data_IF_704679699585
#
_entry.id   IF_704679699585
#
_cell.length_a   1.000
_cell.length_b   1.000
_cell.length_c   1.000
_cell.angle_alpha   90.00
_cell.angle_beta   90.00
_cell.angle_gamma   90.00
#
_symmetry.space_group_name_H-M   'P 1'
#
loop_
_entity.id
_entity.type
_entity.pdbx_description
1 polymer ?
#
# COMPACT_ATOMS: atom_id res chain seq x y z
N UNK A 1 -33.51 -2.96 46.07
CA UNK A 1 -34.57 -1.90 45.80
C UNK A 1 -33.63 -1.38 44.30
N UNK A 2 -34.39 -1.74 43.07
CA UNK A 2 -34.18 -1.39 42.00
C UNK A 2 -34.18 0.26 41.68
N UNK A 3 -33.37 1.05 41.10
CA UNK A 3 -33.84 2.19 40.81
C UNK A 3 -34.72 2.32 39.32
N UNK A 4 -35.44 3.27 39.27
CA UNK A 4 -35.74 3.28 37.94
C UNK A 4 -34.68 3.94 37.14
N UNK A 5 -34.05 3.61 35.68
CA UNK A 5 -33.26 4.53 34.87
C UNK A 5 -34.05 5.39 34.27
N UNK A 6 -35.69 4.77 33.48
CA UNK A 6 -36.41 4.74 32.15
C UNK A 6 -37.71 4.52 32.16
N UNK A 7 -38.58 5.29 31.85
CA UNK A 7 -39.97 5.32 31.26
C UNK A 7 -40.61 5.80 30.19
N UNK A 8 -40.69 4.67 29.32
CA UNK A 8 -40.99 5.00 28.11
C UNK A 8 -42.30 4.70 27.71
N UNK A 9 -43.32 6.07 27.77
CA UNK A 9 -44.85 6.17 27.85
C UNK A 9 -44.91 6.48 25.81
N UNK A 10 -46.07 5.65 25.45
CA UNK A 10 -47.11 5.70 24.54
C UNK A 10 -46.04 5.08 22.88
N UNK A 11 -46.23 4.09 22.42
CA UNK A 11 -45.87 3.41 21.33
C UNK A 11 -46.38 4.10 20.13
N UNK A 12 -47.02 5.18 20.06
CA UNK A 12 -48.47 6.06 19.11
C UNK A 12 -48.10 7.02 19.19
N UNK A 13 -47.87 8.25 20.09
CA UNK A 13 -47.76 9.50 19.65
C UNK A 13 -46.45 9.68 20.99
N UNK A 14 -45.26 10.56 20.00
CA UNK A 14 -44.31 11.35 20.40
C UNK A 14 -43.72 11.14 21.94
N UNK A 15 -43.00 9.55 21.90
CA UNK A 15 -42.46 8.86 23.16
C UNK A 15 -41.85 10.49 24.11
N UNK A 16 -42.08 10.15 25.17
CA UNK A 16 -41.59 10.75 26.47
C UNK A 16 -40.87 10.33 27.33
N UNK A 17 -39.48 10.45 27.06
CA UNK A 17 -38.63 10.32 28.35
C UNK A 17 -38.70 10.74 29.31
N UNK A 18 -39.16 10.42 30.59
CA UNK A 18 -39.22 11.19 31.87
C UNK A 18 -38.55 10.48 32.94
N UNK A 19 -37.27 11.29 33.35
CA UNK A 19 -36.29 10.68 34.07
C UNK A 19 -36.50 10.70 35.24
N UNK A 20 -36.77 9.63 35.69
CA UNK A 20 -37.51 9.36 37.03
C UNK A 20 -35.98 9.12 38.30
N UNK A 21 -35.11 10.04 38.56
CA UNK A 21 -34.24 9.57 39.45
C UNK A 21 -34.70 8.95 40.50
N UNK A 22 -35.52 9.28 41.13
CA UNK A 22 -35.75 9.06 42.36
C UNK A 22 -37.12 7.98 42.86
N UNK A 23 -37.25 7.20 42.11
CA UNK A 23 -39.06 5.99 42.37
C UNK A 23 -38.19 5.18 42.81
N UNK A 24 -38.36 4.72 43.93
CA UNK A 24 -38.06 3.64 44.53
C UNK A 24 -39.27 2.32 44.72
N UNK A 25 -39.39 1.47 43.93
CA UNK A 25 -40.53 0.74 43.83
C UNK A 25 -40.85 -0.36 45.54
N UNK A 26 -41.42 -0.19 45.92
CA UNK A 26 -41.07 -1.14 47.52
C UNK A 26 -41.94 -2.55 47.65
N UNK A 27 -41.07 -3.59 47.20
CA UNK A 27 -41.76 -5.06 47.69
C UNK A 27 -42.89 -5.61 46.74
N UNK A 28 -43.05 -4.57 45.48
CA UNK A 28 -44.07 -5.69 44.31
C UNK A 28 -43.18 -5.63 43.20
N UNK A 29 -42.42 -6.53 42.87
CA UNK A 29 -41.96 -6.81 41.19
C UNK A 29 -42.12 -6.41 40.28
N UNK A 30 -41.28 -5.50 39.56
CA UNK A 30 -41.03 -4.68 38.48
C UNK A 30 -42.32 -5.38 37.32
N UNK A 31 -42.27 -6.51 37.18
CA UNK A 31 -43.35 -6.62 35.82
C UNK A 31 -44.70 -5.94 36.68
N UNK A 32 -45.25 -6.35 37.91
CA UNK A 32 -46.83 -6.37 38.42
C UNK A 32 -46.59 -4.46 38.10
N UNK A 33 -45.49 -4.05 38.36
CA UNK A 33 -45.89 -2.57 38.72
C UNK A 33 -46.57 -1.88 37.06
N UNK A 34 -45.26 -2.52 35.97
CA UNK A 34 -45.32 -2.12 35.03
C UNK A 34 -46.52 -2.64 34.47
N UNK A 35 -47.65 -3.62 34.50
CA UNK A 35 -48.81 -3.99 33.98
C UNK A 35 -49.62 -3.41 34.86
N UNK A 36 -49.61 -2.98 36.29
CA UNK A 36 -50.78 -1.07 36.76
C UNK A 36 -50.23 -0.54 36.10
N UNK A 37 -49.40 0.46 35.87
CA UNK A 37 -49.03 0.89 35.41
C UNK A 37 -49.76 1.35 34.05
N UNK A 38 -49.30 0.50 32.61
CA UNK A 38 -50.06 -0.03 31.38
C UNK A 38 -51.45 0.29 31.00
N UNK A 39 -51.79 -0.61 32.39
CA UNK A 39 -53.47 -0.36 32.37
C UNK A 39 -54.06 0.78 32.43
N UNK A 40 -53.65 1.98 33.90
CA UNK A 40 -53.81 2.81 34.69
C UNK A 40 -53.67 3.72 33.15
N UNK A 41 -52.54 4.03 32.70
CA UNK A 41 -52.09 4.66 31.04
C UNK A 41 -52.70 4.17 29.81
N UNK A 42 -53.77 3.50 29.68
CA UNK A 42 -54.30 2.66 28.45
C UNK A 42 -52.97 2.77 27.27
N UNK A 43 -52.07 2.88 27.41
CA UNK A 43 -50.56 2.84 26.63
C UNK A 43 -49.73 1.84 27.32
N UNK A 44 -49.02 1.06 25.90
CA UNK A 44 -47.83 0.24 26.07
C UNK A 44 -46.81 0.96 26.83
N UNK A 45 -45.95 0.48 28.07
CA UNK A 45 -45.18 0.76 28.95
C UNK A 45 -43.91 0.13 28.72
N UNK A 46 -42.46 0.43 28.17
CA UNK A 46 -41.15 0.08 28.23
C UNK A 46 -40.65 0.96 29.90
N UNK A 47 -40.29 -0.26 30.64
CA UNK A 47 -39.65 0.05 31.77
C UNK A 47 -38.28 -0.71 32.04
N UNK A 48 -37.13 -0.04 32.62
CA UNK A 48 -35.71 -0.54 32.41
C UNK A 48 -35.70 -0.32 33.71
N UNK A 49 -34.49 -1.05 34.56
CA UNK A 49 -34.27 -1.27 35.97
C UNK A 49 -32.34 -1.33 35.31
N UNK A 50 -31.66 -1.20 36.56
CA UNK A 50 -29.78 -1.57 36.53
C UNK A 50 -29.88 -3.18 36.31
N UNK A 51 -30.95 -3.97 36.77
CA UNK A 51 -31.16 -5.32 36.80
C UNK A 51 -31.67 -6.30 35.63
N UNK A 52 -33.42 -5.37 35.43
CA UNK A 52 -34.08 -5.90 34.81
C UNK A 52 -34.76 -5.15 33.89
N UNK A 53 -35.53 -5.15 32.58
CA UNK A 53 -36.21 -4.72 31.48
C UNK A 53 -37.74 -5.49 31.78
N UNK A 54 -38.76 -4.86 31.21
CA UNK A 54 -40.18 -5.17 31.37
C UNK A 54 -40.94 -4.05 30.15
N UNK A 55 -41.17 -5.13 29.12
CA UNK A 55 -42.50 -4.60 28.50
C UNK A 55 -43.90 -5.11 28.76
N UNK A 56 -44.90 -3.88 29.05
CA UNK A 56 -45.95 -4.06 29.50
C UNK A 56 -46.65 -3.33 28.61
N UNK A 57 -48.04 -4.41 27.93
CA UNK A 57 -48.82 -4.01 26.94
C UNK A 57 -50.30 -3.70 27.48
N UNK A 58 -51.21 -2.31 27.27
CA UNK A 58 -52.32 -1.86 28.09
C UNK A 58 -53.45 -2.82 28.02
N UNK A 59 -53.84 -3.69 27.11
CA UNK A 59 -54.10 -4.71 26.70
C UNK A 59 -53.92 -6.02 26.69
N UNK A 60 -52.59 -6.68 27.49
CA UNK A 60 -51.82 -8.01 27.23
C UNK A 60 -51.20 -7.85 28.42
N UNK A 61 -50.43 -9.33 28.81
CA UNK A 61 -49.86 -9.24 29.56
C UNK A 61 -48.15 -8.74 29.42
N UNK A 62 -47.50 -8.48 30.60
CA UNK A 62 -46.21 -7.78 31.01
C UNK A 62 -45.11 -9.56 31.21
N UNK A 63 -44.04 -8.67 30.38
CA UNK A 63 -42.81 -10.35 30.30
C UNK A 63 -41.76 -9.41 30.51
N UNK A 64 -41.06 -9.91 31.30
CA UNK A 64 -39.51 -9.63 31.90
C UNK A 64 -38.70 -10.33 30.53
N UNK A 65 -37.75 -9.46 30.35
CA UNK A 65 -36.50 -9.63 29.53
C UNK A 65 -35.58 -9.06 30.47
N UNK A 66 -34.61 -10.65 31.14
CA UNK A 66 -33.76 -10.49 31.68
C UNK A 66 -32.54 -10.19 30.93
N UNK A 67 -31.63 -9.39 31.67
CA UNK A 67 -30.50 -8.93 31.44
C UNK A 67 -30.42 -7.26 31.25
N UNK A 68 -29.20 -6.71 32.62
CA UNK A 68 -29.59 -5.51 33.34
C UNK A 68 -29.07 -4.57 31.91
N UNK A 69 -29.43 -3.33 31.68
CA UNK A 69 -29.47 -2.53 30.55
C UNK A 69 -28.38 -1.29 30.55
N UNK A 70 -27.89 -1.46 31.73
CA UNK A 70 -26.92 -0.03 32.08
C UNK A 70 -25.77 -0.49 30.75
N UNK A 71 -25.05 -1.72 30.19
CA UNK A 71 -24.65 -1.41 29.25
C UNK A 71 -24.93 -1.38 27.83
N UNK A 72 -26.55 -1.11 28.02
CA UNK A 72 -27.38 -1.00 26.91
C UNK A 72 -27.75 0.68 26.51
N UNK A 73 -28.00 1.74 28.11
CA UNK A 73 -27.77 2.90 28.13
C UNK A 73 -26.75 3.81 27.98
N UNK A 74 -25.58 2.96 28.32
CA UNK A 74 -24.05 3.53 27.66
C UNK A 74 -23.56 3.17 26.29
N UNK A 75 -24.20 2.13 25.37
CA UNK A 75 -24.15 1.47 24.48
C UNK A 75 -25.10 2.62 23.88
N UNK A 76 -26.45 3.32 24.22
CA UNK A 76 -26.87 4.19 23.30
C UNK A 76 -26.63 5.51 23.08
N UNK A 77 -25.85 5.93 23.79
CA UNK A 77 -25.34 7.36 23.75
C UNK A 77 -24.15 7.37 22.42
N UNK A 78 -24.12 5.79 22.53
CA UNK A 78 -22.34 5.14 21.56
C UNK A 78 -23.35 4.74 20.33
N UNK A 79 -25.32 4.73 20.19
CA UNK A 79 -25.16 4.27 19.14
C UNK A 79 -25.54 4.97 17.85
N UNK A 80 -25.21 6.43 17.93
CA UNK A 80 -24.91 6.80 16.53
C UNK A 80 -23.65 6.47 16.03
N UNK A 81 -22.73 5.82 16.55
CA UNK A 81 -21.66 4.56 16.25
C UNK A 81 -21.74 3.40 15.90
N UNK A 82 -22.56 3.09 16.43
CA UNK A 82 -22.35 1.61 16.48
C UNK A 82 -23.44 1.30 15.15
N UNK A 83 -24.66 1.65 15.12
CA UNK A 83 -25.58 1.29 14.22
C UNK A 83 -24.56 1.66 12.40
N UNK A 84 -24.04 2.34 12.32
CA UNK A 84 -22.97 3.59 11.20
C UNK A 84 -22.20 1.99 11.04
N UNK A 85 -21.25 1.49 12.45
CA UNK A 85 -20.49 -0.03 11.93
C UNK A 85 -21.07 -1.19 11.63
N UNK A 86 -22.62 -1.56 12.17
CA UNK A 86 -22.86 -2.50 11.58
C UNK A 86 -23.47 -2.49 10.27
N UNK A 87 -24.10 -1.44 9.90
CA UNK A 87 -24.21 -1.17 8.50
C UNK A 87 -23.11 -1.17 6.96
N UNK A 88 -21.63 -0.75 7.75
CA UNK A 88 -20.88 -0.85 6.53
C UNK A 88 -20.35 -2.32 6.74
N UNK A 89 -20.31 -3.01 7.60
CA UNK A 89 -20.32 -4.77 7.03
C UNK A 89 -20.97 -5.21 6.16
N UNK A 90 -20.71 -5.51 5.14
CA UNK A 90 -21.62 -5.96 4.12
C UNK A 90 -21.72 -7.09 4.23
N UNK A 91 -23.01 -7.71 4.55
CA UNK A 91 -23.21 -8.62 4.96
C UNK A 91 -22.75 -9.96 3.72
N UNK A 92 -22.56 -11.16 3.23
CA UNK A 92 -21.97 -11.68 2.22
C UNK A 92 -23.88 -12.43 1.22
N UNK A 93 -23.61 -12.26 0.17
CA UNK A 93 -24.68 -12.42 -0.37
C UNK A 93 -25.60 -13.84 -0.04
N UNK A 94 -24.88 -14.43 0.36
CA UNK A 94 -25.51 -15.77 0.99
C UNK A 94 -26.01 -15.87 1.66
N UNK A 95 -26.45 -14.31 3.03
CA UNK A 95 -27.31 -14.60 3.79
C UNK A 95 -28.26 -13.32 3.96
N UNK A 96 -27.91 -12.90 2.67
CA UNK A 96 -29.14 -12.14 2.59
C UNK A 96 -30.27 -12.88 1.80
N UNK A 97 -30.16 -14.09 1.23
CA UNK A 97 -31.20 -15.11 1.10
C UNK A 97 -32.36 -15.60 2.07
N UNK A 98 -31.70 -15.74 3.19
CA UNK A 98 -32.05 -15.88 4.32
C UNK A 98 -32.89 -15.14 5.31
N UNK A 99 -32.60 -13.37 5.19
CA UNK A 99 -33.13 -12.95 5.51
C UNK A 99 -34.90 -12.20 5.64
N UNK A 100 -34.81 -12.71 3.94
CA UNK A 100 -36.57 -12.61 3.56
C UNK A 100 -36.74 -10.94 3.39
N UNK A 101 -38.36 -10.91 2.33
CA UNK A 101 -38.23 -9.59 2.11
C UNK A 101 -38.50 -8.32 2.59
N UNK A 102 -38.40 -8.68 3.89
CA UNK A 102 -38.37 -7.39 4.96
C UNK A 102 -37.38 -6.68 5.08
N UNK A 103 -35.85 -6.87 4.49
CA UNK A 103 -35.30 -5.64 4.71
C UNK A 103 -34.93 -5.23 3.76
N UNK A 104 -35.89 -5.06 2.82
CA UNK A 104 -35.48 -4.27 1.50
C UNK A 104 -35.35 -2.95 1.26
N UNK A 105 -35.26 -1.88 2.57
CA UNK A 105 -34.85 -0.90 2.49
C UNK A 105 -33.34 -0.23 2.93
N UNK A 106 -32.21 -1.25 3.36
CA UNK A 106 -31.40 -1.48 3.46
C UNK A 106 -29.74 -0.56 2.30
N UNK A 107 -30.60 -0.69 1.11
CA UNK A 107 -29.65 -0.30 -0.11
C UNK A 107 -29.84 0.83 -0.54
N UNK A 108 -29.14 1.82 -0.24
CA UNK A 108 -29.24 2.96 -1.53
C UNK A 108 -28.89 4.11 -0.19
N UNK A 109 -27.63 4.62 -0.64
CA UNK A 109 -26.37 5.29 0.17
C UNK A 109 -26.63 6.56 -0.83
N UNK A 110 -27.21 7.87 0.00
CA UNK A 110 -26.63 9.34 -0.09
C UNK A 110 -26.86 10.40 0.38
N UNK A 111 -25.96 11.42 1.15
CA UNK A 111 -26.27 12.49 2.03
C UNK A 111 -27.40 12.91 2.75
N UNK A 112 -28.60 12.63 1.26
CA UNK A 112 -30.03 12.80 1.75
C UNK A 112 -30.51 11.94 2.89
N UNK A 113 -30.29 10.78 2.87
CA UNK A 113 -30.98 9.57 3.48
C UNK A 113 -30.26 9.56 4.66
N UNK A 114 -29.95 10.24 5.76
CA UNK A 114 -29.57 11.08 7.09
C UNK A 114 -31.03 10.85 7.73
N UNK A 115 -31.90 11.65 7.29
CA UNK A 115 -33.50 11.76 7.64
C UNK A 115 -34.36 10.72 7.82
N UNK A 116 -34.11 9.76 6.52
CA UNK A 116 -34.53 8.49 6.01
C UNK A 116 -34.11 7.20 7.08
N UNK A 117 -33.20 7.12 7.11
CA UNK A 117 -32.75 5.89 8.29
C UNK A 117 -33.29 5.68 9.66
N UNK A 118 -33.11 6.79 10.07
CA UNK A 118 -33.44 7.29 11.23
C UNK A 118 -35.03 7.00 11.76
N UNK A 119 -35.71 7.85 10.61
CA UNK A 119 -37.09 6.99 10.20
C UNK A 119 -37.31 5.86 9.99
N UNK A 120 -36.76 5.61 9.26
CA UNK A 120 -37.13 4.06 9.14
C UNK A 120 -36.91 2.79 10.74
N UNK A 121 -35.80 3.22 11.66
CA UNK A 121 -35.75 2.45 12.68
C UNK A 121 -36.88 3.33 13.30
N UNK A 122 -37.03 4.35 13.76
CA UNK A 122 -38.34 4.54 14.66
C UNK A 122 -39.75 4.60 14.13
N UNK A 123 -40.01 3.82 12.54
CA UNK A 123 -41.14 3.64 12.58
C UNK A 123 -42.04 2.26 12.07
N UNK A 124 -40.52 1.65 11.51
CA UNK A 124 -41.37 0.19 11.47
C UNK A 124 -40.65 -1.15 12.36
N UNK A 125 -39.18 -1.00 12.91
CA UNK A 125 -38.53 -2.15 13.70
C UNK A 125 -38.95 -1.97 15.41
N UNK A 126 -39.82 -1.07 15.55
CA UNK A 126 -40.17 -0.81 17.30
C UNK A 126 -41.41 -1.26 17.21
N UNK A 127 -42.51 -2.32 16.04
CA UNK A 127 -44.04 -1.88 15.97
C UNK A 127 -44.34 -2.79 15.71
N UNK A 128 -43.51 -4.08 16.33
CA UNK A 128 -43.71 -5.43 15.77
C UNK A 128 -43.29 -6.33 16.22
N UNK A 129 -42.96 -7.61 17.46
CA UNK A 129 -42.84 -8.34 17.83
C UNK A 129 -41.72 -9.21 16.88
N UNK A 130 -41.67 -8.47 15.48
CA UNK A 130 -41.12 -9.66 14.36
C UNK A 130 -39.70 -8.58 14.13
N UNK A 131 -39.71 -7.61 14.69
CA UNK A 131 -38.91 -6.17 14.09
C UNK A 131 -37.92 -6.84 15.48
N UNK A 132 -38.40 -6.91 16.38
CA UNK A 132 -37.62 -6.77 17.76
C UNK A 132 -36.93 -8.08 17.93
N UNK A 133 -37.36 -9.09 17.22
CA UNK A 133 -36.40 -10.54 17.32
C UNK A 133 -35.61 -10.67 16.11
N UNK A 134 -35.70 -9.95 15.00
CA UNK A 134 -34.49 -9.43 13.94
C UNK A 134 -33.68 -8.72 14.61
N UNK A 135 -33.99 -7.95 15.32
CA UNK A 135 -32.54 -7.19 16.28
C UNK A 135 -31.78 -7.69 16.98
N UNK A 136 -32.91 -8.60 17.99
CA UNK A 136 -31.91 -9.43 19.09
C UNK A 136 -31.51 -10.45 18.08
N UNK A 137 -32.02 -11.27 16.72
CA UNK A 137 -31.20 -12.07 16.51
C UNK A 137 -29.61 -11.51 15.68
N UNK A 138 -30.07 -9.86 15.10
CA UNK A 138 -28.08 -9.66 14.85
C UNK A 138 -27.84 -9.62 16.25
N UNK A 139 -28.04 -9.47 17.08
CA UNK A 139 -27.44 -9.09 18.80
C UNK A 139 -26.95 -10.43 18.70
N UNK A 140 -27.42 -11.20 18.84
CA UNK A 140 -26.49 -12.47 18.83
C UNK A 140 -25.88 -13.08 17.91
N UNK A 141 -25.86 -12.14 17.49
CA UNK A 141 -24.91 -13.07 15.98
C UNK A 141 -23.24 -12.95 16.84
N UNK A 142 -22.37 -14.15 16.20
CA UNK A 142 -20.90 -13.85 16.88
C UNK A 142 -20.31 -12.76 16.24
N UNK A 143 -20.09 -11.33 16.88
CA UNK A 143 -19.66 -10.35 16.53
C UNK A 143 -17.59 -11.25 15.90
N UNK A 144 -17.30 -11.25 14.65
CA UNK A 144 -16.30 -11.59 14.23
C UNK A 144 -15.39 -10.07 14.62
N UNK A 145 -14.30 -10.06 15.12
CA UNK A 145 -13.83 -9.09 15.57
C UNK A 145 -13.05 -8.71 14.11
N UNK A 146 -13.77 -7.56 13.10
CA UNK A 146 -12.91 -7.34 12.20
C UNK A 146 -12.03 -6.05 12.14
N UNK A 147 -10.53 -6.29 11.48
CA UNK A 147 -9.92 -4.98 11.74
C UNK A 147 -10.83 -3.73 11.44
N UNK A 148 -10.69 -2.91 12.30
CA UNK A 148 -11.34 -1.85 12.21
C UNK A 148 -11.24 -0.79 10.91
N UNK A 149 -10.45 -1.17 9.81
CA UNK A 149 -10.27 -0.26 9.59
C UNK A 149 -10.65 -1.19 7.74
N UNK A 150 -10.79 -2.58 8.03
CA UNK A 150 -11.37 -3.34 6.54
C UNK A 150 -12.69 -3.18 6.02
N UNK A 151 -13.61 -2.71 6.96
CA UNK A 151 -14.93 -1.66 6.64
C UNK A 151 -14.89 -0.36 6.72
N UNK A 152 -14.04 0.29 6.75
CA UNK A 152 -13.88 2.01 6.45
C UNK A 152 -14.65 2.26 5.66
N UNK A 153 -15.53 3.06 5.35
CA UNK A 153 -15.69 3.94 4.30
C UNK A 153 -14.96 5.03 3.98
N UNK A 154 -14.37 5.18 2.83
CA UNK A 154 -13.35 5.60 2.09
C UNK A 154 -13.58 7.12 1.78
N UNK A 155 -13.90 8.57 2.29
CA UNK A 155 -15.33 9.53 2.16
C UNK A 155 -14.01 11.01 2.05
N UNK A 156 -12.70 10.90 2.39
CA UNK A 156 -12.15 11.92 2.15
C UNK A 156 -10.60 11.51 2.21
N UNK A 157 -9.57 12.14 1.85
CA UNK A 157 -8.28 12.07 1.14
C UNK A 157 -7.87 11.99 2.88
N UNK A 158 -7.98 11.77 3.95
CA UNK A 158 -7.56 11.54 5.76
C UNK A 158 -7.90 9.96 5.90
N UNK A 159 -9.23 9.88 5.74
CA UNK A 159 -9.62 8.19 5.51
C UNK A 159 -8.64 7.30 4.53
N UNK A 160 -8.48 8.12 3.14
CA UNK A 160 -7.88 7.46 2.56
C UNK A 160 -6.52 6.67 3.15
N UNK A 161 -5.89 8.06 3.60
CA UNK A 161 -4.54 7.72 4.22
C UNK A 161 -4.27 6.64 4.80
N UNK A 162 -5.62 6.42 6.04
CA UNK A 162 -5.82 5.90 7.02
C UNK A 162 -5.93 4.27 6.44
N UNK A 163 -7.04 4.22 5.22
CA UNK A 163 -7.06 2.73 4.57
C UNK A 163 -5.97 2.31 4.51
N UNK A 164 -5.15 3.14 3.82
CA UNK A 164 -3.43 2.68 3.17
C UNK A 164 -2.23 2.32 4.07
N UNK A 165 -2.91 3.18 5.40
CA UNK A 165 -2.00 2.15 6.67
C UNK A 165 -2.46 1.23 6.86
N UNK A 166 -3.67 1.40 7.23
CA UNK A 166 -4.36 -0.62 7.29
C UNK A 166 -3.94 -1.81 6.44
N UNK A 167 -3.74 -1.10 4.82
CA UNK A 167 -3.39 -2.20 3.85
C UNK A 167 -2.05 -2.60 3.98
N UNK A 168 -1.26 -1.36 4.22
CA UNK A 168 0.29 -1.46 4.26
C UNK A 168 0.29 -2.23 5.33
N UNK A 169 -0.16 -2.27 6.55
CA UNK A 169 0.45 -3.28 7.61
C UNK A 169 0.02 -4.89 6.75
N UNK A 170 -1.14 -5.19 6.58
CA UNK A 170 -1.67 -6.41 6.18
C UNK A 170 -0.60 -6.73 5.31
N UNK A 171 -0.01 -6.29 4.26
CA UNK A 171 0.97 -6.63 3.33
C UNK A 171 2.27 -6.90 4.11
N UNK A 172 2.58 -6.37 4.71
CA UNK A 172 3.69 -6.18 5.47
C UNK A 172 3.93 -7.53 6.66
N UNK A 173 2.97 -7.91 6.98
CA UNK A 173 2.49 -8.96 7.97
C UNK A 173 2.39 -10.34 7.07
N UNK A 174 1.79 -10.36 5.83
CA UNK A 174 2.26 -11.41 4.76
C UNK A 174 3.71 -11.68 4.21
N UNK A 175 4.34 -10.67 4.17
CA UNK A 175 5.73 -10.79 4.09
C UNK A 175 6.97 -10.79 5.21
N UNK A 176 6.14 -10.91 6.44
CA UNK A 176 7.37 -10.60 7.36
C UNK A 176 6.75 -12.82 7.57
N UNK A 177 5.69 -13.57 7.70
CA UNK A 177 5.29 -14.21 7.60
C UNK A 177 5.79 -15.59 6.38
N UNK A 178 6.49 -14.54 5.13
CA UNK A 178 7.04 -15.39 4.45
C UNK A 178 8.70 -15.30 4.49
N UNK A 179 9.17 -14.83 5.58
CA UNK A 179 10.49 -14.82 5.90
C UNK A 179 10.65 -14.00 5.73
N UNK A 180 10.61 -12.51 5.10
CA UNK A 180 10.81 -11.36 4.65
C UNK A 180 11.65 -10.58 5.89
N UNK A 181 12.96 -10.03 5.91
CA UNK A 181 13.19 -8.74 6.94
C UNK A 181 12.51 -7.65 6.17
N UNK A 182 12.14 -6.59 7.14
CA UNK A 182 11.73 -5.55 6.82
C UNK A 182 12.14 -4.35 8.18
N UNK A 183 13.43 -3.90 7.85
CA UNK A 183 13.97 -3.35 8.91
C UNK A 183 13.22 -2.18 9.58
N UNK A 184 12.91 -1.10 8.87
CA UNK A 184 11.58 -0.54 9.44
C UNK A 184 10.24 -0.26 8.51
N UNK A 185 9.52 -0.81 8.82
CA UNK A 185 8.50 -1.20 8.18
C UNK A 185 7.76 0.29 7.74
N UNK A 186 7.35 0.85 8.89
CA UNK A 186 6.98 2.40 8.46
C UNK A 186 7.44 3.05 7.20
N UNK A 187 8.34 3.06 6.83
CA UNK A 187 8.88 3.81 5.89
C UNK A 187 9.13 3.51 4.64
N UNK A 188 8.65 1.93 4.56
CA UNK A 188 8.62 1.23 3.46
C UNK A 188 7.43 1.12 3.08
N UNK A 189 6.99 0.99 1.73
CA UNK A 189 5.81 0.48 0.35
C UNK A 189 5.91 -0.32 0.23
N UNK A 190 4.84 -1.18 -0.08
CA UNK A 190 4.65 -2.38 -0.52
C UNK A 190 3.66 -2.72 -1.49
N UNK A 191 3.32 -2.44 -2.82
CA UNK A 191 1.42 -2.76 -3.67
C UNK A 191 1.75 -4.25 -3.35
N UNK A 192 0.46 -4.34 -3.74
CA UNK A 192 -0.20 -5.61 -2.74
C UNK A 192 -0.02 -6.67 -3.89
N UNK A 193 0.54 -6.06 -5.42
CA UNK A 193 0.96 -7.39 -6.40
C UNK A 193 2.79 -7.87 -6.35
N UNK A 194 3.50 -7.19 -5.32
CA UNK A 194 4.73 -7.55 -5.24
C UNK A 194 4.97 -8.72 -4.31
N UNK A 195 5.69 -9.41 -5.29
CA UNK A 195 6.39 -10.59 -4.33
C UNK A 195 7.94 -10.49 -3.87
N UNK A 196 8.23 -10.87 -2.13
CA UNK A 196 9.45 -10.71 -1.94
C UNK A 196 9.75 -12.38 -1.43
N UNK A 197 11.01 -12.86 -1.92
CA UNK A 197 11.72 -14.25 -1.48
C UNK A 197 11.55 -14.07 -0.39
N UNK A 198 11.70 -15.09 0.34
CA UNK A 198 12.47 -15.49 2.03
C UNK A 198 13.61 -14.95 2.02
N UNK A 199 14.20 -14.82 3.20
CA UNK A 199 15.56 -14.32 3.26
C UNK A 199 15.96 -12.46 2.76
N UNK A 200 14.83 -12.40 2.08
CA UNK A 200 15.29 -10.89 1.56
C UNK A 200 15.47 -10.08 2.77
N UNK A 201 16.57 -8.92 2.14
CA UNK A 201 15.93 -7.65 3.43
C UNK A 201 15.83 -6.59 2.80
N UNK A 202 14.91 -6.19 3.06
CA UNK A 202 14.85 -4.55 3.00
C UNK A 202 14.74 -3.02 4.17
N UNK A 203 15.83 -2.45 3.83
CA UNK A 203 16.18 -1.19 4.77
C UNK A 203 15.00 -0.26 4.51
N UNK A 204 15.31 0.34 5.51
CA UNK A 204 14.22 1.67 5.31
C UNK A 204 14.05 2.38 3.89
N UNK A 205 13.17 3.36 4.01
CA UNK A 205 12.90 3.73 2.69
C UNK A 205 12.69 3.59 1.33
N UNK A 206 12.27 2.01 0.88
CA UNK A 206 12.64 1.46 0.04
C UNK A 206 10.81 1.50 -0.78
N UNK A 207 10.40 1.86 -2.12
CA UNK A 207 9.03 1.81 -2.63
C UNK A 207 9.32 0.69 -3.67
N UNK A 208 7.99 -0.30 -3.08
CA UNK A 208 8.30 -1.43 -4.46
C UNK A 208 6.39 -1.46 -4.87
N UNK A 209 6.60 -1.26 -6.44
CA UNK A 209 5.23 -1.05 -6.67
C UNK A 209 4.86 -1.82 -8.19
N UNK A 210 3.67 -2.13 -8.65
CA UNK A 210 3.46 -2.58 -9.84
C UNK A 210 4.14 -4.26 -9.45
N UNK A 211 3.71 -4.94 -10.79
CA UNK A 211 4.18 -6.50 -10.51
C UNK A 211 5.99 -6.80 -9.94
N UNK A 212 6.45 -6.02 -9.48
CA UNK A 212 7.89 -6.21 -8.71
C UNK A 212 7.78 -7.27 -8.18
N UNK A 213 8.89 -7.88 -8.57
CA UNK A 213 9.47 -9.36 -7.79
C UNK A 213 11.47 -9.35 -7.52
N UNK A 214 10.71 -9.93 -6.21
CA UNK A 214 12.44 -9.41 -5.47
C UNK A 214 12.85 -11.07 -4.86
N UNK A 215 13.70 -12.00 -5.24
CA UNK A 215 14.40 -12.71 -5.16
C UNK A 215 15.07 -13.45 -3.99
N UNK A 216 15.08 -14.36 -3.24
CA UNK A 216 15.36 -14.93 -1.84
C UNK A 216 16.83 -13.94 -1.88
N UNK A 217 17.33 -13.95 -0.65
CA UNK A 217 18.36 -13.63 -0.44
C UNK A 217 18.83 -12.04 -0.12
N UNK A 218 17.89 -11.42 -1.27
CA UNK A 218 18.27 -10.40 -2.33
C UNK A 218 18.49 -9.18 -0.76
N UNK A 219 19.31 -8.18 -0.77
CA UNK A 219 18.90 -7.13 0.20
C UNK A 219 19.00 -5.65 -0.44
N UNK A 220 17.90 -4.69 -0.10
CA UNK A 220 17.38 -3.60 -0.64
C UNK A 220 17.83 -2.59 0.56
N UNK A 221 18.77 -2.15 -0.16
CA UNK A 221 19.56 -1.15 1.31
C UNK A 221 18.77 0.20 0.72
N UNK A 222 18.84 1.42 1.25
CA UNK A 222 17.90 2.28 1.78
C UNK A 222 17.81 3.00 0.15
N UNK A 223 16.86 3.55 0.14
CA UNK A 223 16.32 4.38 -1.21
C UNK A 223 16.25 3.92 -2.90
N UNK A 224 15.77 2.47 -2.40
CA UNK A 224 15.49 1.78 -3.96
C UNK A 224 13.85 2.07 -4.36
N UNK A 225 14.03 2.78 -5.48
CA UNK A 225 11.94 2.67 -5.98
C UNK A 225 12.46 1.76 -7.48
N UNK A 226 11.38 0.79 -7.22
CA UNK A 226 11.46 -0.56 -7.89
C UNK A 226 10.19 -0.57 -8.73
N UNK A 227 9.35 -0.61 -9.60
CA UNK A 227 8.17 -0.50 -10.50
C UNK A 227 8.35 -1.58 -11.34
N UNK A 228 7.35 -2.58 -11.38
CA UNK A 228 7.24 -3.32 -12.77
C UNK A 228 8.30 -4.34 -12.97
N UNK A 229 9.36 -4.69 -11.78
CA UNK A 229 10.76 -4.87 -11.96
C UNK A 229 10.98 -6.30 -11.80
N UNK A 230 11.79 -6.56 -11.76
CA UNK A 230 11.90 -8.38 -11.66
C UNK A 230 13.79 -8.46 -11.34
N UNK A 231 14.08 -8.62 -9.59
CA UNK A 231 15.55 -8.62 -9.24
C UNK A 231 15.17 -9.78 -8.89
N UNK A 232 16.56 -10.66 -9.56
CA UNK A 232 17.16 -12.24 -9.05
C UNK A 232 17.24 -12.22 -7.55
N UNK A 233 17.65 -13.62 -7.15
CA UNK A 233 18.63 -13.94 -6.00
C UNK A 233 19.59 -13.22 -5.36
N UNK A 234 20.01 -13.47 -4.33
CA UNK A 234 21.43 -13.06 -4.07
C UNK A 234 21.89 -11.75 -4.24
N UNK A 235 20.94 -10.42 -4.64
CA UNK A 235 21.59 -9.36 -4.89
C UNK A 235 21.32 -7.74 -4.06
N UNK A 236 22.13 -7.30 -4.32
CA UNK A 236 22.56 -6.15 -3.36
C UNK A 236 21.88 -4.40 -4.26
N UNK A 237 20.93 -3.98 -3.99
CA UNK A 237 20.78 -2.48 -4.39
C UNK A 237 20.85 -1.86 -3.12
N UNK A 238 20.97 -0.31 -3.77
CA UNK A 238 21.23 0.64 -2.85
C UNK A 238 21.42 1.96 -4.10
N UNK A 239 20.25 2.65 -3.85
CA UNK A 239 19.66 4.13 -3.92
C UNK A 239 19.62 3.72 -5.74
N UNK A 240 18.86 2.60 -5.89
CA UNK A 240 18.19 2.47 -7.09
C UNK A 240 16.61 2.63 -7.78
N UNK A 241 16.82 3.09 -8.56
CA UNK A 241 15.28 3.35 -9.40
C UNK A 241 15.57 2.54 -10.46
N UNK A 242 14.47 1.68 -10.57
CA UNK A 242 14.18 0.61 -11.55
C UNK A 242 12.84 0.70 -12.42
N UNK A 243 12.62 0.76 -13.42
CA UNK A 243 10.96 0.88 -13.91
C UNK A 243 10.87 -0.45 -14.96
N UNK A 244 10.18 -1.21 -15.24
CA UNK A 244 10.68 -2.34 -15.95
C UNK A 244 12.10 -2.89 -16.38
N UNK A 245 12.67 -3.34 -15.35
CA UNK A 245 13.84 -3.68 -15.74
C UNK A 245 13.62 -5.45 -15.34
N UNK A 246 14.66 -6.42 -15.97
CA UNK A 246 15.05 -7.54 -15.68
C UNK A 246 16.59 -7.81 -14.58
N UNK A 247 16.95 -7.50 -13.62
CA UNK A 247 18.05 -8.07 -12.69
C UNK A 247 18.01 -9.58 -12.45
N UNK A 248 19.47 -10.14 -13.53
CA UNK A 248 19.53 -11.63 -12.92
C UNK A 248 20.04 -11.81 -11.34
N UNK A 249 21.01 -12.76 -10.92
CA UNK A 249 21.42 -13.56 -9.50
C UNK A 249 22.99 -12.55 -9.96
N UNK A 250 22.71 -12.52 -8.58
CA UNK A 250 24.05 -12.38 -7.46
C UNK A 250 24.75 -10.72 -8.21
N UNK A 251 23.87 -10.23 -8.53
CA UNK A 251 23.87 -8.78 -8.76
C UNK A 251 24.18 -7.45 -8.15
N UNK A 252 25.03 -6.58 -7.95
CA UNK A 252 25.27 -5.33 -7.05
C UNK A 252 24.94 -4.00 -7.65
N UNK A 253 24.29 -3.56 -7.55
CA UNK A 253 23.49 -2.05 -8.17
C UNK A 253 23.80 -1.24 -7.21
N UNK A 254 24.40 -0.12 -7.42
CA UNK A 254 24.27 1.43 -6.65
C UNK A 254 25.14 2.02 -5.84
N UNK A 255 25.56 3.18 -5.62
CA UNK A 255 24.43 4.04 -5.17
C UNK A 255 24.12 4.59 -6.80
N UNK A 256 22.57 5.33 -6.58
CA UNK A 256 22.36 6.11 -7.55
C UNK A 256 22.41 5.12 -9.06
N UNK A 257 21.56 4.46 -9.23
CA UNK A 257 21.64 3.89 -10.51
C UNK A 257 20.26 3.94 -10.72
N UNK A 258 20.22 4.46 -12.51
CA UNK A 258 18.32 4.27 -13.29
C UNK A 258 18.80 3.09 -13.54
N UNK A 259 17.42 2.36 -14.22
CA UNK A 259 17.49 1.39 -14.81
C UNK A 259 16.09 1.26 -15.17
N UNK A 260 16.39 1.76 -16.78
CA UNK A 260 14.80 2.29 -17.56
C UNK A 260 14.07 0.67 -18.12
N UNK A 261 13.41 1.21 -18.92
CA UNK A 261 12.34 -0.09 -19.51
C UNK A 261 12.79 -0.78 -20.16
N UNK A 262 13.46 -2.08 -20.35
CA UNK A 262 13.72 -3.00 -21.24
C UNK A 262 15.28 -3.11 -20.96
N UNK A 263 15.74 -2.96 -19.88
CA UNK A 263 16.95 -3.33 -19.11
C UNK A 263 16.84 -4.90 -18.72
N UNK A 264 17.84 -5.45 -19.47
CA UNK A 264 18.32 -6.84 -18.90
C UNK A 264 19.62 -6.68 -18.67
N UNK A 265 20.06 -7.28 -17.33
CA UNK A 265 20.97 -7.14 -16.66
C UNK A 265 21.24 -9.04 -16.06
N UNK A 266 22.43 -9.65 -16.63
CA UNK A 266 22.39 -11.07 -16.39
C UNK A 266 23.38 -11.21 -15.16
N UNK A 267 23.25 -12.22 -14.86
CA UNK A 267 23.82 -12.71 -13.67
C UNK A 267 25.49 -12.14 -13.02
N UNK A 268 25.98 -12.05 -11.73
CA UNK A 268 27.19 -11.28 -11.59
C UNK A 268 27.37 -10.38 -12.20
N UNK A 269 26.48 -9.10 -12.32
CA UNK A 269 27.37 -7.81 -12.81
C UNK A 269 27.36 -7.04 -11.59
N UNK A 270 28.31 -6.36 -12.04
CA UNK A 270 28.31 -5.21 -11.12
C UNK A 270 27.84 -3.57 -12.12
N UNK A 271 26.79 -3.07 -11.30
CA UNK A 271 26.27 -1.71 -11.78
C UNK A 271 26.73 -0.46 -10.68
N UNK A 272 28.01 0.17 -10.97
CA UNK A 272 28.43 1.06 -9.64
C UNK A 272 27.80 2.63 -9.59
N UNK A 273 27.77 3.86 -9.41
CA UNK A 273 27.46 4.59 -9.31
C UNK A 273 27.26 5.44 -10.24
N UNK A 274 25.74 6.34 -10.25
CA UNK A 274 25.71 7.14 -11.48
C UNK A 274 25.68 6.57 -12.94
N UNK A 275 25.28 5.29 -13.25
CA UNK A 275 24.88 4.60 -13.72
C UNK A 275 23.31 4.66 -14.34
N UNK A 276 23.20 5.34 -15.65
CA UNK A 276 21.97 4.99 -16.64
C UNK A 276 21.76 3.99 -17.61
N UNK A 277 21.34 3.01 -17.31
CA UNK A 277 20.79 1.66 -18.85
C UNK A 277 19.35 1.33 -18.81
N UNK A 278 19.42 1.61 -20.51
CA UNK A 278 18.04 2.04 -20.82
C UNK A 278 18.15 0.95 -22.58
N UNK A 279 17.11 -0.07 -22.25
CA UNK A 279 16.89 -1.09 -23.24
C UNK A 279 18.08 -1.68 -24.41
N UNK A 280 18.63 -2.22 -23.17
CA UNK A 280 20.11 -2.94 -23.09
C UNK A 280 20.18 -4.17 -22.43
N UNK A 281 20.50 -5.05 -23.23
CA UNK A 281 21.13 -6.53 -22.60
C UNK A 281 22.59 -6.18 -21.66
N UNK A 282 22.78 -6.66 -20.61
CA UNK A 282 24.30 -6.93 -20.12
C UNK A 282 24.79 -7.69 -20.20
N UNK A 283 25.61 -8.69 -20.64
CA UNK A 283 25.57 -9.96 -20.34
C UNK A 283 26.64 -10.33 -19.26
N UNK A 284 26.43 -11.66 -18.46
CA UNK A 284 27.32 -12.33 -17.26
C UNK A 284 28.01 -11.40 -17.16
N UNK A 285 28.59 -11.17 -15.75
CA UNK A 285 29.51 -10.96 -14.90
C UNK A 285 30.42 -9.37 -15.50
N UNK A 286 29.57 -8.36 -16.15
CA UNK A 286 30.13 -7.26 -17.25
C UNK A 286 29.93 -6.09 -15.74
N UNK A 287 31.08 -5.45 -16.07
CA UNK A 287 30.85 -4.48 -14.81
C UNK A 287 30.71 -2.85 -15.48
N UNK A 288 29.44 -2.60 -15.24
CA UNK A 288 29.60 -0.37 -15.44
C UNK A 288 29.66 0.19 -14.22
N UNK A 289 31.44 0.74 -13.62
CA UNK A 289 31.27 0.66 -12.53
C UNK A 289 30.90 2.62 -12.07
N UNK A 290 31.26 3.11 -12.96
CA UNK A 290 30.88 4.54 -12.88
C UNK A 290 30.50 5.36 -14.13
N UNK A 291 29.81 6.46 -13.88
CA UNK A 291 29.76 7.41 -14.61
C UNK A 291 29.26 7.47 -16.25
N UNK A 292 27.95 6.52 -16.20
CA UNK A 292 27.44 5.97 -17.78
C UNK A 292 26.27 5.50 -18.04
N UNK A 293 26.40 5.72 -19.32
CA UNK A 293 25.13 6.45 -20.17
C UNK A 293 25.22 4.99 -21.05
N UNK A 294 24.37 3.34 -21.01
CA UNK A 294 24.35 2.34 -22.02
C UNK A 294 22.46 2.57 -22.42
N UNK A 295 22.71 3.45 -23.63
CA UNK A 295 20.83 3.09 -23.79
C UNK A 295 21.14 2.22 -25.59
N UNK A 296 20.34 1.58 -25.70
CA UNK A 296 19.70 0.87 -26.50
C UNK A 296 21.09 0.27 -27.27
N UNK A 297 21.59 -0.77 -26.08
CA UNK A 297 23.01 -1.83 -26.61
C UNK A 297 22.87 -2.77 -26.06
N UNK A 298 23.51 -4.20 -26.95
CA UNK A 298 23.90 -5.29 -26.64
C UNK A 298 25.27 -5.40 -25.69
N UNK A 299 25.86 -6.03 -24.90
CA UNK A 299 26.48 -5.82 -24.11
C UNK A 299 27.08 -7.52 -23.79
N UNK A 300 28.35 -7.68 -24.26
CA UNK A 300 28.46 -9.26 -23.75
C UNK A 300 28.76 -9.65 -22.65
N UNK A 301 29.54 -11.03 -22.00
CA UNK A 301 29.80 -10.71 -20.93
C UNK A 301 31.25 -10.64 -20.58
N UNK A 302 31.64 -10.41 -19.26
CA UNK A 302 32.99 -10.15 -18.69
C UNK A 302 33.12 -8.60 -19.33
N UNK A 303 32.62 -7.63 -19.82
CA UNK A 303 33.00 -6.86 -20.31
C UNK A 303 33.72 -5.67 -19.25
N UNK A 304 34.31 -4.66 -19.34
CA UNK A 304 34.79 -4.02 -17.89
C UNK A 304 34.27 -2.43 -19.22
N UNK A 305 33.42 -1.21 -18.52
CA UNK A 305 33.05 -0.37 -19.33
C UNK A 305 34.03 0.96 -18.13
N UNK A 306 34.82 1.15 -18.44
CA UNK A 306 35.23 2.53 -18.05
C UNK A 306 34.65 3.40 -17.70
N UNK A 307 35.13 4.29 -16.25
CA UNK A 307 34.09 5.90 -15.76
C UNK A 307 34.34 6.68 -17.22
N UNK A 308 32.82 7.24 -17.12
CA UNK A 308 32.47 8.40 -18.31
C UNK A 308 32.03 7.83 -19.67
N UNK A 309 31.91 6.76 -19.86
CA UNK A 309 31.80 5.52 -21.42
C UNK A 309 30.10 6.06 -21.57
N UNK A 310 29.92 6.47 -22.70
CA UNK A 310 28.71 7.07 -23.73
C UNK A 310 28.11 6.07 -24.57
N UNK A 311 27.33 5.37 -24.93
CA UNK A 311 26.96 4.63 -25.82
C UNK A 311 25.69 5.62 -26.51
N UNK A 312 26.42 6.30 -27.55
CA UNK A 312 25.52 7.24 -28.11
C UNK A 312 24.91 6.96 -29.00
N UNK A 313 23.31 6.73 -28.72
CA UNK A 313 22.61 5.97 -29.32
C UNK A 313 21.36 6.82 -30.04
N UNK A 314 21.60 8.10 -29.89
CA UNK A 314 20.72 9.23 -30.74
C UNK A 314 21.38 9.82 -31.85
N UNK A 315 20.91 9.96 -32.99
CA UNK A 315 22.05 11.22 -34.32
C UNK A 315 20.85 12.08 -34.38
N UNK A 316 19.93 12.62 -33.35
CA UNK A 316 19.24 13.96 -33.49
C UNK A 316 17.82 13.64 -34.48
N UNK A 317 17.24 12.22 -35.02
CA UNK A 317 16.60 11.51 -35.54
C UNK A 317 15.93 10.59 -35.15
N UNK A 318 16.74 9.56 -35.39
CA UNK A 318 16.91 8.08 -35.38
C UNK A 318 17.82 7.57 -34.11
N UNK A 319 17.01 6.39 -33.58
CA UNK A 319 18.21 5.63 -32.29
C UNK A 319 18.44 4.55 -33.00
N UNK A 320 19.81 4.43 -32.92
CA UNK A 320 20.70 3.45 -33.35
C UNK A 320 20.95 2.55 -32.09
N UNK A 321 21.43 0.89 -32.59
CA UNK A 321 21.92 -0.33 -31.56
C UNK A 321 23.53 -0.27 -31.55
N UNK A 322 24.23 -0.50 -30.61
CA UNK A 322 25.67 -0.54 -30.50
C UNK A 322 25.98 -2.48 -29.83
N UNK A 323 26.79 -2.46 -30.28
CA UNK A 323 27.13 -4.35 -29.72
C UNK A 323 28.51 -4.29 -29.36
N UNK A 324 28.81 -5.30 -28.21
CA UNK A 324 29.71 -5.10 -27.31
C UNK A 324 29.96 -6.52 -27.51
N UNK A 325 31.14 -6.94 -27.76
CA UNK A 325 31.47 -8.74 -27.62
C UNK A 325 32.03 -8.75 -25.99
N UNK A 326 32.30 -9.90 -26.15
CA UNK A 326 32.75 -10.95 -24.82
C UNK A 326 34.31 -10.09 -24.46
N UNK A 327 34.29 -10.22 -23.21
CA UNK A 327 35.82 -10.08 -22.79
C UNK A 327 36.36 -8.30 -23.40
N UNK A 328 36.02 -7.57 -23.51
CA UNK A 328 36.00 -6.11 -24.13
C UNK A 328 36.35 -5.46 -22.81
N UNK A 329 37.53 -4.67 -23.25
CA UNK A 329 37.14 -3.47 -22.24
C UNK A 329 37.14 -1.82 -22.95
N UNK A 330 36.04 -1.49 -22.75
CA UNK A 330 36.33 0.30 -23.02
C UNK A 330 37.08 0.58 -21.98
N UNK A 331 38.18 1.57 -22.28
CA UNK A 331 38.50 2.68 -21.48
C UNK A 331 38.04 3.98 -21.57
N UNK A 332 37.89 4.42 -20.09
CA UNK A 332 37.50 5.41 -19.60
C UNK A 332 37.21 6.75 -20.67
N UNK A 333 36.01 7.47 -20.69
CA UNK A 333 35.72 8.59 -21.52
C UNK A 333 35.69 7.87 -22.74
N UNK A 334 35.18 6.75 -23.24
CA UNK A 334 34.74 6.17 -24.83
C UNK A 334 33.60 6.59 -24.95
N UNK A 335 33.43 6.83 -26.38
CA UNK A 335 32.21 7.28 -26.62
C UNK A 335 32.21 5.97 -27.81
N UNK A 336 30.79 5.62 -27.79
CA UNK A 336 30.31 4.35 -28.67
C UNK A 336 29.62 5.40 -29.46
N UNK A 337 29.61 5.55 -30.90
CA UNK A 337 28.68 6.14 -31.81
C UNK A 337 28.00 5.36 -32.60
N UNK A 338 26.57 4.83 -31.93
CA UNK A 338 26.02 3.94 -32.62
C UNK A 338 25.53 4.20 -34.34
N UNK A 339 25.53 3.43 -35.27
CA UNK A 339 25.68 2.30 -34.58
C UNK A 339 26.95 1.63 -34.99
N UNK A 340 27.38 0.82 -34.23
CA UNK A 340 29.43 0.15 -33.95
C UNK A 340 29.07 -1.00 -33.28
N UNK A 341 30.04 -1.56 -33.50
CA UNK A 341 30.31 -2.92 -33.54
C UNK A 341 31.80 -3.14 -32.16
N UNK A 342 32.11 -3.50 -31.22
CA UNK A 342 33.33 -3.73 -30.86
C UNK A 342 33.38 -5.22 -30.71
N UNK A 343 34.45 -6.07 -31.19
CA UNK A 343 34.65 -7.53 -31.11
C UNK A 343 35.17 -7.97 -29.89
N UNK A 344 34.64 -9.21 -30.05
CA UNK A 344 35.43 -9.86 -28.33
C UNK A 344 36.79 -9.25 -28.17
N UNK A 345 37.06 -9.60 -26.87
CA UNK A 345 38.52 -9.45 -26.43
C UNK A 345 39.24 -7.95 -26.78
N UNK A 346 38.16 -6.93 -27.55
CA UNK A 346 38.75 -5.82 -28.13
C UNK A 346 39.31 -4.97 -27.17
N UNK A 347 39.93 -3.95 -26.80
CA UNK A 347 40.38 -2.55 -26.29
C UNK A 347 40.18 -1.43 -26.51
N UNK A 348 39.49 -0.45 -26.06
CA UNK A 348 39.57 0.94 -26.52
C UNK A 348 40.12 1.97 -25.59
N UNK A 349 41.27 3.14 -26.48
CA UNK A 349 42.14 3.72 -25.62
C UNK A 349 41.00 5.04 -24.85
N UNK A 350 41.47 5.34 -23.38
CA UNK A 350 41.30 6.18 -22.81
C UNK A 350 40.34 7.50 -23.82
N UNK A 351 39.23 7.90 -23.90
CA UNK A 351 38.76 9.11 -24.03
C UNK A 351 38.86 9.21 -25.57
N UNK A 352 38.80 7.76 -26.51
CA UNK A 352 38.21 7.55 -27.73
C UNK A 352 36.64 7.85 -28.06
N UNK A 353 36.34 8.38 -29.36
CA UNK A 353 35.44 8.69 -29.73
C UNK A 353 35.25 7.38 -31.23
N UNK A 354 34.59 6.58 -31.20
CA UNK A 354 34.69 5.02 -31.55
C UNK A 354 33.77 4.98 -32.67
N UNK A 355 33.58 5.52 -33.63
CA UNK A 355 32.49 5.70 -35.22
C UNK A 355 33.12 4.87 -36.37
N UNK A 356 33.13 3.68 -35.96
CA UNK A 356 34.04 2.34 -36.70
C UNK A 356 34.11 1.30 -36.14
N UNK A 357 33.51 0.54 -37.07
CA UNK A 357 34.11 -0.80 -35.88
C UNK A 357 35.35 -1.39 -35.68
N UNK A 358 35.21 -1.92 -34.34
CA UNK A 358 36.74 -2.34 -33.92
C UNK A 358 36.67 -4.07 -34.29
N UNK A 359 37.40 -4.22 -34.80
CA UNK A 359 37.62 -6.16 -34.79
C UNK A 359 38.36 -6.38 -33.58
N UNK A 360 37.37 -7.85 -33.38
CA UNK A 360 38.35 -8.64 -32.05
C UNK A 360 40.00 -9.02 -31.90
N UNK A 361 40.07 -8.63 -30.81
CA UNK A 361 41.47 -8.43 -30.52
C UNK A 361 42.04 -7.69 -30.26
N UNK A 362 41.21 -6.21 -31.19
CA UNK A 362 42.21 -5.03 -31.70
C UNK A 362 42.29 -4.01 -30.73
N UNK A 363 42.87 -3.12 -30.33
CA UNK A 363 42.98 -1.95 -29.73
C UNK A 363 42.58 -1.07 -30.69
N UNK A 364 41.72 0.05 -30.32
CA UNK A 364 40.81 1.33 -31.00
C UNK A 364 41.44 2.51 -30.38
N UNK A 365 42.06 3.26 -30.55
CA UNK A 365 42.27 4.95 -30.37
C UNK A 365 41.96 5.68 -31.21
N UNK A 366 40.97 6.86 -31.04
CA UNK A 366 40.65 7.88 -31.35
C UNK A 366 40.51 9.44 -30.66
N UNK A 367 42.11 9.66 -30.64
CA UNK A 367 42.01 10.84 -29.76
C UNK A 367 43.44 11.79 -30.29
N UNK A 368 43.60 13.14 -30.15
CA UNK A 368 44.92 13.44 -30.37
C UNK A 368 46.32 13.32 -29.76
N UNK A 369 47.13 13.29 -29.98
CA UNK A 369 48.23 13.29 -30.35
C UNK A 369 48.63 14.45 -28.74
N UNK A 370 48.84 14.17 -27.70
CA UNK A 370 49.37 15.10 -26.61
C UNK A 370 50.45 16.00 -27.30
N UNK A 371 50.16 17.42 -26.78
CA UNK A 371 51.57 18.22 -27.06
C UNK A 371 51.70 19.32 -25.81
N UNK A 372 52.33 19.47 -25.26
CA UNK A 372 52.73 20.02 -24.12
C UNK A 372 53.91 21.61 -24.58
N UNK A 373 52.67 22.74 -24.17
CA UNK A 373 53.40 24.37 -24.54
C UNK A 373 54.08 24.70 -23.17
N UNK A 374 55.61 24.36 -23.34
CA UNK A 374 56.10 24.85 -22.11
C UNK A 374 56.15 26.24 -21.73
N UNK A 375 55.66 26.65 -20.70
CA UNK A 375 55.55 28.11 -20.22
C UNK A 375 54.06 29.03 -20.82
N UNK A 376 53.81 27.88 -21.67
CA UNK A 376 52.40 29.09 -21.70
C UNK A 376 51.73 29.57 -20.43
N UNK A 377 51.49 28.68 -19.67
CA UNK A 377 50.44 29.68 -18.42
C UNK A 377 51.10 30.44 -17.63
N UNK A 378 52.48 30.62 -17.79
CA UNK A 378 52.78 32.48 -17.25
C UNK A 378 53.05 33.03 -18.19
N UNK A 379 53.21 32.92 -19.57
CA UNK A 379 52.86 33.98 -20.44
C UNK A 379 50.75 34.26 -20.29
N UNK A 380 50.22 33.74 -20.46
CA UNK A 380 49.06 33.33 -20.32
C UNK A 380 48.25 34.55 -18.80
N UNK A 381 48.76 34.48 -17.70
CA UNK A 381 49.20 35.12 -16.85
C UNK A 381 49.31 36.57 -16.61
N UNK A 382 50.70 36.65 -17.43
CA UNK A 382 50.94 38.01 -17.70
C UNK A 382 50.29 39.06 -18.90
N UNK A 383 49.69 38.52 -19.65
CA UNK A 383 48.71 39.07 -20.60
C UNK A 383 47.93 39.41 -19.16
N UNK A 384 47.02 38.41 -18.76
CA UNK A 384 45.68 39.12 -18.04
C UNK A 384 46.09 40.13 -16.84
N UNK A 385 47.55 40.54 -16.61
CA UNK A 385 47.81 41.38 -16.01
C UNK A 385 48.17 42.73 -16.44
N UNK A 386 48.50 42.58 -17.65
CA UNK A 386 48.73 44.02 -18.70
C UNK A 386 50.04 44.18 -18.71
N UNK A 387 51.05 43.00 -18.68
CA UNK A 387 52.53 42.84 -18.53
C UNK A 387 53.24 42.57 -19.73
#
# INVERSE_FOLDING_TARGET
>A
MANICAVILGAGKAARIENMANVTVAGRGIVKWALEAAHSAAEDIFIATDDEAVISQANGGARAIGGGIIELVQSIAEYDRAVLLCMNQIVSKKDAEKLGEATAPCAALTHEGREMLAWSIDTAVLKNAAGIDALIGCMNAEYIEADEYASAAIVDRKTLSLAEEAMQRRIKDMHFENGVSILQPVTVYIGADVKIGENAVIWPNNTLTGKTVIGRNTELKPGCNINDSAIGESCVLNYVFANEARVGDRVTIGPYVNLRPKTDIADGCKIGDFVEVKNSNIGEGTKLPHLSYIGDADVGARVNVGCGCVFVNYDGVHKHRTTVGNDVFLGCQTNLVAPVSVGDGAYTAAGSTINKDVPADAMAFARARQENKEGYASRYKALKKGE
#
